data_IF_250778592573
#
_entry.id   IF_250778592573
#
_cell.length_a   1.000
_cell.length_b   1.000
_cell.length_c   1.000
_cell.angle_alpha   90.00
_cell.angle_beta   90.00
_cell.angle_gamma   90.00
#
_symmetry.space_group_name_H-M   'P 1'
#
loop_
_entity.id
_entity.type
_entity.pdbx_description
1 polymer ?
#
# COMPACT_ATOMS: atom_id res chain seq x y z
N UNK A 1 18.40 -51.41 -16.77
CA UNK A 1 19.27 -50.50 -16.95
C UNK A 1 18.76 -49.64 -17.49
N UNK A 2 18.49 -48.42 -17.93
CA UNK A 2 18.24 -47.15 -18.15
C UNK A 2 16.73 -47.19 -17.97
N UNK A 3 16.35 -45.98 -17.16
CA UNK A 3 16.17 -44.45 -17.75
C UNK A 3 15.28 -44.36 -19.02
N UNK A 4 14.48 -43.39 -19.01
CA UNK A 4 14.37 -41.97 -18.45
C UNK A 4 12.80 -41.11 -18.55
N UNK A 5 11.90 -40.21 -17.98
CA UNK A 5 11.92 -38.91 -17.63
C UNK A 5 11.32 -38.92 -19.20
N UNK A 6 9.53 -38.67 -18.30
CA UNK A 6 8.57 -37.46 -18.79
C UNK A 6 7.96 -37.72 -17.69
N UNK A 7 6.79 -37.03 -17.01
CA UNK A 7 6.49 -35.92 -17.07
C UNK A 7 6.09 -35.40 -15.73
N UNK A 8 6.57 -33.93 -15.87
CA UNK A 8 6.15 -33.32 -14.18
C UNK A 8 6.20 -31.84 -14.02
N UNK A 9 6.26 -31.22 -15.15
CA UNK A 9 6.16 -29.95 -15.82
C UNK A 9 5.28 -29.37 -16.49
N UNK A 10 3.69 -29.08 -15.67
CA UNK A 10 2.89 -28.42 -16.47
C UNK A 10 1.88 -28.34 -15.25
N UNK A 11 1.62 -28.20 -14.55
CA UNK A 11 0.75 -27.46 -13.26
C UNK A 11 1.09 -26.07 -12.46
N UNK A 12 1.43 -25.47 -13.61
CA UNK A 12 1.21 -24.04 -13.28
C UNK A 12 0.90 -22.95 -13.71
N UNK A 13 -0.49 -23.17 -14.50
CA UNK A 13 -0.97 -22.28 -15.19
C UNK A 13 -2.65 -22.65 -15.14
N UNK A 14 -3.40 -22.78 -13.94
CA UNK A 14 -5.08 -22.49 -13.60
C UNK A 14 -5.24 -22.36 -12.82
N UNK A 15 -4.34 -21.01 -11.86
CA UNK A 15 -4.94 -20.19 -10.82
C UNK A 15 -6.32 -19.02 -11.40
N UNK A 16 -6.88 -19.69 -11.75
CA UNK A 16 -8.45 -19.23 -11.82
C UNK A 16 -9.34 -17.85 -10.81
N UNK A 17 -10.08 -17.41 -10.77
CA UNK A 17 -10.37 -16.29 -9.57
C UNK A 17 -10.36 -16.80 -7.82
N UNK A 18 -11.18 -18.27 -8.21
CA UNK A 18 -10.62 -18.67 -6.77
C UNK A 18 -9.50 -18.70 -5.82
N UNK A 19 -8.39 -18.69 -6.35
CA UNK A 19 -7.25 -18.69 -6.29
C UNK A 19 -6.70 -17.63 -5.66
N UNK A 20 -6.67 -16.46 -5.98
CA UNK A 20 -6.44 -15.26 -5.83
C UNK A 20 -7.21 -15.05 -4.68
N UNK A 21 -8.75 -15.02 -4.31
CA UNK A 21 -9.34 -14.92 -3.18
C UNK A 21 -9.47 -15.84 -2.34
N UNK A 22 -8.57 -17.23 -2.07
CA UNK A 22 -8.09 -18.09 -1.20
C UNK A 22 -6.89 -17.51 -0.46
N UNK A 23 -6.12 -17.04 -1.42
CA UNK A 23 -4.80 -16.56 -0.92
C UNK A 23 -4.84 -14.73 -0.23
N UNK A 24 -5.73 -14.36 -0.42
CA UNK A 24 -6.75 -13.13 0.09
C UNK A 24 -7.18 -13.26 1.49
N UNK A 25 -7.82 -14.01 1.29
CA UNK A 25 -8.15 -14.91 2.73
C UNK A 25 -7.69 -15.19 3.35
N UNK A 26 -6.45 -16.32 2.67
CA UNK A 26 -4.98 -16.97 3.67
C UNK A 26 -4.16 -15.43 4.52
N UNK A 27 -4.17 -14.57 4.00
CA UNK A 27 -3.29 -13.22 3.91
C UNK A 27 -3.87 -12.49 4.99
N UNK A 28 -5.41 -12.12 4.93
CA UNK A 28 -6.25 -11.57 5.94
C UNK A 28 -6.17 -12.58 7.28
N UNK A 29 -6.38 -13.91 7.31
CA UNK A 29 -6.02 -14.67 8.58
C UNK A 29 -4.98 -14.61 9.30
N UNK A 30 -3.51 -14.40 8.37
CA UNK A 30 -2.48 -14.47 9.37
C UNK A 30 -2.47 -12.94 9.57
N UNK A 31 -2.90 -12.08 9.22
CA UNK A 31 -2.69 -10.54 9.14
C UNK A 31 -3.77 -10.46 10.97
N UNK A 32 -4.50 -10.81 11.00
CA UNK A 32 -5.49 -11.32 11.97
C UNK A 32 -4.69 -11.97 13.33
N UNK A 33 -3.95 -13.02 12.91
CA UNK A 33 -2.95 -13.55 13.57
C UNK A 33 -2.17 -12.79 14.49
N UNK A 34 -0.98 -12.52 13.88
CA UNK A 34 -0.01 -11.55 14.00
C UNK A 34 -0.94 -10.17 14.58
N UNK A 35 -1.70 -9.66 14.69
CA UNK A 35 -2.60 -8.70 15.37
C UNK A 35 -2.92 -9.04 16.79
N UNK A 36 -3.26 -9.98 16.57
CA UNK A 36 -2.87 -10.78 18.37
C UNK A 36 -2.08 -11.29 18.85
N UNK A 37 -1.18 -11.67 18.20
CA UNK A 37 0.07 -12.02 18.93
C UNK A 37 0.59 -10.51 19.36
N UNK A 38 0.83 -9.55 18.40
CA UNK A 38 1.49 -8.52 18.89
C UNK A 38 0.95 -8.02 20.00
N UNK A 39 -0.44 -7.60 20.17
CA UNK A 39 -1.21 -7.38 21.82
C UNK A 39 -0.81 -8.12 22.60
N UNK A 40 -0.86 -9.35 22.64
CA UNK A 40 -0.49 -10.04 23.79
C UNK A 40 0.82 -9.88 24.00
N UNK A 41 2.29 -9.59 22.86
CA UNK A 41 3.55 -9.36 23.50
C UNK A 41 3.80 -7.95 23.98
N UNK A 42 2.12 -7.23 23.55
CA UNK A 42 2.14 -5.68 24.22
C UNK A 42 1.92 -5.58 25.80
N UNK A 43 0.95 -6.26 26.16
CA UNK A 43 0.49 -6.87 27.38
C UNK A 43 1.42 -7.32 28.21
N UNK A 44 2.44 -8.55 27.58
CA UNK A 44 3.61 -8.98 28.23
C UNK A 44 4.47 -8.16 28.98
N UNK A 45 4.78 -7.17 27.68
CA UNK A 45 5.73 -6.22 27.63
C UNK A 45 5.82 -5.00 28.72
N UNK A 46 4.50 -4.35 28.92
CA UNK A 46 3.51 -3.92 29.59
C UNK A 46 3.86 -4.67 31.47
N UNK A 47 3.32 -5.85 31.84
CA UNK A 47 3.98 -6.26 32.92
C UNK A 47 5.33 -6.93 33.04
N UNK A 48 6.32 -7.22 32.05
CA UNK A 48 7.33 -7.08 32.61
C UNK A 48 8.36 -5.71 32.86
N UNK A 49 7.18 -4.67 32.47
CA UNK A 49 7.78 -3.46 32.81
C UNK A 49 7.30 -3.07 34.32
N UNK A 50 6.33 -3.14 34.21
CA UNK A 50 6.06 -2.95 35.84
C UNK A 50 6.58 -3.66 37.25
N UNK A 51 6.67 -5.20 36.59
CA UNK A 51 7.75 -6.00 37.79
C UNK A 51 9.13 -5.11 37.76
N UNK A 52 9.92 -4.66 36.79
CA UNK A 52 11.13 -4.29 36.44
C UNK A 52 11.19 -2.90 37.46
N UNK A 53 10.15 -2.39 37.20
CA UNK A 53 9.74 -1.20 37.90
C UNK A 53 9.73 -1.49 39.86
N UNK A 54 8.87 -2.28 40.20
CA UNK A 54 8.96 -2.86 41.09
C UNK A 54 10.54 -3.63 41.86
N UNK A 55 11.40 -4.28 41.01
CA UNK A 55 12.48 -4.86 42.03
C UNK A 55 13.44 -3.95 41.31
N UNK A 56 13.53 -2.59 40.82
CA UNK A 56 13.98 -1.61 40.79
C UNK A 56 13.97 -0.40 42.74
N UNK A 57 12.95 -0.65 42.83
CA UNK A 57 12.44 -0.31 44.03
C UNK A 57 13.24 -0.84 45.04
N UNK A 58 12.92 -1.82 45.01
CA UNK A 58 13.36 -3.28 46.10
C UNK A 58 14.70 -3.30 45.93
N UNK A 59 15.44 -2.89 45.06
CA UNK A 59 16.72 -2.95 45.13
C UNK A 59 17.46 -1.44 45.30
N UNK A 60 16.69 -0.73 45.78
CA UNK A 60 17.10 0.66 46.26
C UNK A 60 16.72 0.36 47.84
N UNK A 61 15.67 -0.42 48.18
CA UNK A 61 15.51 -0.59 49.44
C UNK A 61 16.81 -1.04 50.58
N UNK A 62 16.94 -2.07 49.73
CA UNK A 62 18.10 -3.24 49.71
C UNK A 62 19.12 -2.76 50.01
N UNK A 63 19.49 -1.87 49.15
CA UNK A 63 20.87 -0.84 49.22
C UNK A 63 20.87 0.41 50.36
N UNK A 64 19.88 0.92 50.77
CA UNK A 64 19.54 1.64 52.02
C UNK A 64 19.56 0.74 52.99
N UNK A 65 18.96 -0.26 53.04
CA UNK A 65 19.80 -1.23 54.39
C UNK A 65 20.99 -1.89 54.73
N UNK A 66 21.55 -2.36 53.54
CA UNK A 66 23.00 -2.14 53.44
C UNK A 66 24.21 -1.00 54.38
N UNK A 67 23.51 0.26 53.62
CA UNK A 67 24.28 1.58 54.00
C UNK A 67 23.89 1.95 55.22
N UNK A 68 22.50 1.90 55.84
CA UNK A 68 22.05 2.00 57.22
C UNK A 68 22.91 0.96 57.88
N UNK A 69 22.81 -0.39 58.02
CA UNK A 69 23.81 -1.43 58.52
C UNK A 69 25.34 -0.54 58.70
N UNK A 70 25.98 -0.60 57.72
CA UNK A 70 27.24 0.07 57.95
C UNK A 70 27.31 1.35 59.11
N UNK A 71 26.75 2.16 58.84
CA UNK A 71 26.20 3.23 59.58
C UNK A 71 26.47 3.18 60.72
N UNK A 72 25.20 2.04 61.21
CA UNK A 72 25.44 1.66 62.76
C UNK A 72 26.35 0.61 63.11
N UNK A 73 27.21 0.91 64.10
CA UNK A 73 28.91 0.00 64.28
C UNK A 73 28.04 -1.15 65.12
N UNK A 74 26.88 -1.67 65.30
CA UNK A 74 26.52 -2.69 66.29
C UNK A 74 25.79 -3.73 65.21
N UNK A 75 25.82 -3.45 63.88
CA UNK A 75 25.14 -4.38 63.56
C UNK A 75 26.37 -5.42 62.58
N UNK A 76 25.99 -6.77 63.52
CA UNK A 76 26.76 -7.79 63.39
C UNK A 76 27.47 -8.19 61.78
N UNK A 77 28.74 -8.65 61.73
CA UNK A 77 29.01 -8.71 60.13
C UNK A 77 28.37 -9.42 59.54
N UNK A 78 27.72 -11.01 59.95
CA UNK A 78 26.37 -11.83 59.63
C UNK A 78 25.47 -11.32 58.62
N UNK A 79 24.79 -10.35 59.52
CA UNK A 79 24.09 -8.98 58.94
C UNK A 79 24.00 -8.63 57.46
N UNK A 80 25.41 -8.27 57.91
CA UNK A 80 25.60 -7.12 56.88
C UNK A 80 26.16 -8.12 55.17
N UNK A 81 26.57 -9.36 55.45
CA UNK A 81 26.63 -10.58 54.43
C UNK A 81 25.58 -10.67 54.01
N UNK A 82 24.31 -10.85 55.06
CA UNK A 82 22.93 -11.50 54.64
C UNK A 82 22.45 -10.48 53.95
N UNK A 83 22.51 -9.02 54.12
CA UNK A 83 22.02 -8.17 52.97
C UNK A 83 22.50 -7.88 51.93
N UNK A 84 23.84 -8.34 51.99
CA UNK A 84 24.62 -7.87 50.13
C UNK A 84 24.29 -9.34 49.86
N UNK A 85 23.64 -10.41 50.51
CA UNK A 85 23.20 -11.47 49.51
C UNK A 85 22.02 -11.39 48.83
N UNK A 86 21.07 -10.77 49.75
CA UNK A 86 19.74 -9.84 49.31
C UNK A 86 19.80 -9.17 48.13
N UNK A 87 20.55 -7.75 48.15
CA UNK A 87 21.20 -7.27 47.00
C UNK A 87 21.58 -7.86 46.12
N UNK A 88 22.43 -8.53 45.61
CA UNK A 88 22.91 -9.09 44.61
C UNK A 88 21.60 -10.50 44.29
N UNK A 89 20.84 -10.84 44.98
CA UNK A 89 19.62 -11.37 44.24
C UNK A 89 18.58 -10.55 43.91
N UNK A 90 18.37 -9.31 44.14
CA UNK A 90 18.11 -8.53 43.67
C UNK A 90 18.17 -7.94 42.03
N UNK A 91 19.26 -7.60 42.42
CA UNK A 91 20.31 -7.17 41.14
C UNK A 91 20.11 -8.30 39.79
N UNK A 92 20.26 -9.44 40.56
CA UNK A 92 20.32 -10.32 39.09
C UNK A 92 18.79 -10.75 38.56
N UNK A 93 17.72 -10.44 39.65
CA UNK A 93 16.35 -10.47 39.10
C UNK A 93 16.11 -9.00 38.30
N UNK A 94 16.54 -7.85 38.06
CA UNK A 94 16.43 -6.99 37.64
C UNK A 94 17.40 -7.40 35.94
N UNK A 95 18.43 -7.62 36.11
CA UNK A 95 19.33 -8.31 35.31
C UNK A 95 18.63 -8.70 33.87
N UNK A 96 17.39 -9.97 34.78
CA UNK A 96 16.88 -11.14 34.01
C UNK A 96 15.46 -9.81 33.28
N UNK A 97 14.85 -9.37 34.45
CA UNK A 97 13.59 -8.64 33.43
C UNK A 97 14.31 -7.91 33.08
N UNK A 98 15.37 -6.62 32.42
CA UNK A 98 15.94 -5.89 31.53
C UNK A 98 15.94 -6.54 30.03
N UNK A 99 16.86 -7.75 30.42
CA UNK A 99 16.77 -8.66 28.91
C UNK A 99 15.74 -9.34 28.41
N UNK A 100 14.75 -9.74 29.40
CA UNK A 100 13.25 -10.30 28.62
C UNK A 100 12.83 -8.78 28.30
N UNK A 101 12.48 -7.73 29.11
CA UNK A 101 11.82 -6.82 28.04
C UNK A 101 12.53 -6.09 27.29
N UNK A 102 13.86 -6.23 26.98
CA UNK A 102 14.84 -5.87 26.16
C UNK A 102 14.38 -6.93 24.50
N UNK A 103 13.82 -8.25 24.60
CA UNK A 103 13.45 -9.27 24.00
C UNK A 103 12.09 -9.27 23.43
N UNK A 104 11.13 -8.91 24.23
CA UNK A 104 9.90 -8.58 24.14
C UNK A 104 9.91 -7.11 22.85
N UNK A 105 10.78 -6.00 23.30
CA UNK A 105 10.88 -4.86 22.17
C UNK A 105 10.95 -5.27 20.67
N UNK A 106 11.85 -6.30 20.69
CA UNK A 106 12.95 -6.38 19.57
C UNK A 106 11.74 -7.72 18.79
N UNK A 107 10.85 -8.50 19.73
CA UNK A 107 9.42 -8.95 19.11
C UNK A 107 8.21 -8.03 18.60
N UNK A 108 8.28 -7.06 19.20
CA UNK A 108 7.33 -6.05 19.07
C UNK A 108 7.27 -4.91 17.80
N UNK A 109 8.44 -4.83 17.30
CA UNK A 109 9.39 -4.35 16.06
C UNK A 109 8.87 -4.93 14.90
N UNK A 110 9.47 -6.16 15.07
CA UNK A 110 9.49 -7.33 13.96
C UNK A 110 8.49 -7.55 13.48
N UNK A 111 7.34 -7.94 14.40
CA UNK A 111 5.37 -8.19 14.47
C UNK A 111 4.99 -6.64 13.65
N UNK A 112 5.44 -5.64 13.95
CA UNK A 112 4.65 -4.23 13.54
C UNK A 112 4.95 -4.06 12.14
N UNK A 113 6.18 -4.47 11.46
CA UNK A 113 7.03 -4.91 9.95
C UNK A 113 6.20 -6.09 9.50
N UNK A 114 5.83 -6.77 10.20
CA UNK A 114 5.38 -8.29 9.39
C UNK A 114 3.97 -8.08 8.78
N UNK A 115 3.27 -7.12 10.16
CA UNK A 115 2.20 -6.61 10.06
C UNK A 115 2.14 -5.62 8.35
N UNK A 116 2.71 -4.72 8.76
CA UNK A 116 3.35 -4.08 7.66
C UNK A 116 2.95 -4.34 6.36
N UNK A 117 3.71 -5.42 6.05
CA UNK A 117 3.81 -6.17 4.74
C UNK A 117 2.76 -6.94 4.36
N UNK A 118 2.23 -7.72 5.44
CA UNK A 118 0.68 -8.27 5.14
C UNK A 118 -0.22 -7.29 4.84
N UNK A 119 -0.45 -6.15 5.70
CA UNK A 119 -1.29 -5.29 5.42
C UNK A 119 -1.29 -4.40 3.59
N UNK A 120 -0.04 -4.78 3.08
CA UNK A 120 0.23 -4.06 1.96
C UNK A 120 -0.29 -5.09 0.96
N UNK A 121 -0.33 -6.70 1.37
CA UNK A 121 -0.73 -7.88 0.51
C UNK A 121 -2.29 -8.11 0.24
N UNK A 122 -2.92 -7.92 1.68
CA UNK A 122 -3.63 -8.02 1.71
C UNK A 122 -4.70 -6.54 1.36
N UNK A 123 -4.17 -5.55 1.59
CA UNK A 123 -4.51 -4.41 1.05
C UNK A 123 -4.08 -4.01 -0.33
N UNK A 124 -3.43 -5.15 -0.95
CA UNK A 124 -3.08 -5.48 -2.62
C UNK A 124 -4.45 -4.12 -3.19
N UNK A 125 -3.73 -3.55 -3.71
CA UNK A 125 -4.54 -2.27 -4.54
C UNK A 125 -5.60 -2.81 -5.08
N UNK A 126 -6.98 -2.50 -4.40
CA UNK A 126 -7.93 -3.25 -5.76
C UNK A 126 -8.16 -2.19 -6.62
N UNK A 127 -7.53 -2.48 -7.64
CA UNK A 127 -7.42 -2.04 -9.35
C UNK A 127 -8.27 -0.97 -9.31
N UNK A 128 -8.94 0.50 -9.08
CA UNK A 128 -9.43 1.05 -9.12
C UNK A 128 -10.61 0.53 -10.39
N UNK A 129 -11.61 0.44 -10.05
CA UNK A 129 -12.54 0.04 -11.62
C UNK A 129 -12.38 1.37 -13.16
N UNK A 130 -11.89 -0.08 -13.87
CA UNK A 130 -11.04 0.67 -14.95
C UNK A 130 -12.29 1.66 -15.53
N UNK A 131 -12.39 2.50 -15.33
CA UNK A 131 -13.00 4.07 -15.41
C UNK A 131 -12.69 4.13 -16.58
N UNK A 132 -11.16 4.46 -17.12
CA UNK A 132 -10.91 5.05 -18.63
C UNK A 132 -11.05 3.89 -19.97
N UNK A 133 -10.51 3.37 -19.20
CA UNK A 133 -10.09 1.96 -20.33
C UNK A 133 -11.36 1.85 -21.47
N UNK A 134 -11.34 1.69 -22.80
CA UNK A 134 -12.44 1.16 -24.01
C UNK A 134 -12.31 2.69 -24.80
N UNK A 135 -13.83 2.70 -25.60
CA UNK A 135 -13.54 3.56 -26.34
C UNK A 135 -14.70 4.78 -26.52
N UNK A 136 -14.43 5.91 -26.91
CA UNK A 136 -14.67 6.66 -26.50
C UNK A 136 -15.39 7.97 -27.82
N UNK A 137 -16.18 8.32 -28.00
CA UNK A 137 -16.98 9.19 -29.17
C UNK A 137 -16.70 10.71 -28.47
N UNK A 138 -15.85 11.43 -28.83
CA UNK A 138 -15.17 12.93 -28.45
C UNK A 138 -15.99 13.69 -29.64
N UNK A 139 -16.57 14.67 -28.59
CA UNK A 139 -16.71 16.54 -29.27
C UNK A 139 -15.73 17.20 -28.54
N UNK A 140 -15.59 18.14 -29.70
CA UNK A 140 -14.14 19.01 -29.31
C UNK A 140 -14.96 20.49 -29.74
N UNK A 141 -14.79 21.14 -28.89
CA UNK A 141 -15.08 23.03 -28.79
C UNK A 141 -14.05 23.89 -28.95
N UNK A 142 -14.12 24.94 -29.46
CA UNK A 142 -15.33 25.28 -30.62
C UNK A 142 -14.47 24.32 -32.09
N UNK A 143 -15.27 24.21 -32.78
CA UNK A 143 -15.09 23.90 -33.78
C UNK A 143 -16.23 22.38 -34.57
N UNK A 144 -16.53 21.82 -33.08
CA UNK A 144 -18.20 20.69 -33.04
C UNK A 144 -17.11 19.79 -33.51
N UNK A 145 -15.87 19.77 -33.33
CA UNK A 145 -15.28 18.67 -34.15
C UNK A 145 -15.06 16.92 -33.17
N UNK A 146 -15.48 16.32 -34.25
CA UNK A 146 -16.11 14.81 -33.56
C UNK A 146 -14.61 13.71 -33.99
N UNK A 147 -14.82 12.96 -33.16
CA UNK A 147 -14.29 11.03 -33.42
C UNK A 147 -14.37 10.33 -32.05
N UNK A 148 -13.05 9.67 -32.27
CA UNK A 148 -12.91 8.63 -31.15
C UNK A 148 -11.30 8.56 -30.93
N UNK A 149 -11.45 8.50 -29.45
CA UNK A 149 -10.06 8.03 -28.33
C UNK A 149 -10.49 6.81 -28.14
N UNK A 150 -9.41 5.75 -28.42
CA UNK A 150 -9.61 4.55 -27.97
C UNK A 150 -7.92 4.73 -26.72
N UNK A 151 -8.77 4.21 -25.41
CA UNK A 151 -7.66 4.23 -23.76
C UNK A 151 -7.72 2.83 -23.37
N UNK A 152 -6.30 3.21 -22.70
CA UNK A 152 -6.01 1.90 -21.94
C UNK A 152 -5.40 2.56 -20.55
N UNK A 153 -5.43 2.33 -19.68
CA UNK A 153 -5.88 2.31 -17.80
C UNK A 153 -4.50 0.89 -17.65
N UNK A 154 -3.14 1.63 -17.41
CA UNK A 154 -2.34 1.07 -16.48
C UNK A 154 -1.65 1.86 -15.62
N UNK A 155 -2.81 1.28 -14.27
CA UNK A 155 -2.06 1.77 -12.89
C UNK A 155 -2.67 3.49 -13.00
N UNK A 156 -1.99 4.24 -13.08
CA UNK A 156 -1.91 5.89 -13.26
C UNK A 156 -2.10 6.32 -14.81
N UNK A 157 -1.25 5.64 -15.53
CA UNK A 157 -0.84 5.95 -16.92
C UNK A 157 -2.26 5.74 -18.04
N UNK A 158 -2.54 6.68 -18.89
CA UNK A 158 -3.20 6.55 -19.96
C UNK A 158 -2.48 6.80 -20.96
N UNK A 159 -3.26 5.68 -22.08
CA UNK A 159 -2.12 5.63 -22.84
C UNK A 159 -3.24 5.11 -24.26
N UNK A 160 -2.76 5.72 -25.43
CA UNK A 160 -4.09 5.33 -26.52
C UNK A 160 -4.00 6.04 -27.70
N UNK A 161 -5.19 6.20 -28.85
CA UNK A 161 -4.92 6.45 -30.18
C UNK A 161 -6.33 7.17 -30.26
N UNK A 162 -5.79 8.43 -31.30
CA UNK A 162 -7.40 8.90 -31.35
C UNK A 162 -7.44 9.00 -33.42
N UNK A 163 -8.75 9.35 -33.30
CA UNK A 163 -8.99 9.85 -34.97
C UNK A 163 -10.17 10.70 -34.66
N UNK A 164 -9.62 11.79 -35.05
CA UNK A 164 -10.74 12.97 -35.33
C UNK A 164 -11.30 13.57 -36.58
N UNK A 165 -12.37 13.82 -37.14
CA UNK A 165 -12.92 14.37 -38.22
C UNK A 165 -12.09 15.13 -38.93
N UNK A 166 -12.18 15.47 -40.36
CA UNK A 166 -10.71 16.16 -40.98
C UNK A 166 -9.53 15.08 -41.37
N UNK A 167 -9.62 13.96 -40.82
CA UNK A 167 -8.42 12.79 -41.04
C UNK A 167 -7.72 13.25 -39.73
N UNK A 168 -7.41 13.67 -39.20
CA UNK A 168 -6.84 13.96 -38.02
C UNK A 168 -6.43 12.86 -36.97
N UNK A 169 -5.15 12.03 -36.80
CA UNK A 169 -5.23 10.95 -35.81
C UNK A 169 -3.50 10.89 -35.09
N UNK A 170 -3.65 10.31 -34.44
CA UNK A 170 -2.21 10.02 -33.70
C UNK A 170 -2.56 9.33 -32.47
N UNK A 171 -1.53 9.37 -31.26
CA UNK A 171 -1.54 8.71 -30.10
C UNK A 171 -1.85 9.80 -28.92
N UNK A 172 -2.58 9.16 -27.73
CA UNK A 172 -2.97 9.93 -26.41
C UNK A 172 -1.71 9.42 -25.35
N UNK A 173 -1.53 10.00 -24.90
CA UNK A 173 -0.40 9.73 -23.56
C UNK A 173 -1.11 10.85 -22.18
N UNK A 174 -1.02 10.12 -21.05
CA UNK A 174 -1.65 11.21 -19.86
C UNK A 174 -1.96 10.07 -18.61
N UNK A 175 -2.44 10.78 -17.85
CA UNK A 175 -2.78 10.34 -16.65
C UNK A 175 -4.07 10.44 -15.95
N UNK A 176 -4.55 9.07 -14.92
CA UNK A 176 -5.57 9.57 -14.27
C UNK A 176 -5.21 9.90 -12.55
N UNK A 177 -5.21 10.65 -11.84
CA UNK A 177 -5.56 10.55 -10.23
C UNK A 177 -6.83 10.94 -9.76
N UNK A 178 -7.54 10.28 -9.33
CA UNK A 178 -8.54 10.34 -8.65
C UNK A 178 -9.69 9.82 -9.91
N UNK A 179 -10.43 11.25 -9.88
CA UNK A 179 -11.62 11.37 -11.03
C UNK A 179 -10.77 12.74 -12.22
N UNK A 180 -9.68 12.58 -12.08
CA UNK A 180 -9.18 13.85 -13.13
C UNK A 180 -8.23 12.92 -13.83
N UNK A 181 -8.73 13.46 -15.12
CA UNK A 181 -7.94 12.91 -16.45
C UNK A 181 -6.92 14.13 -17.10
N UNK A 182 -5.56 13.88 -17.67
CA UNK A 182 -4.88 14.33 -18.43
C UNK A 182 -4.01 14.08 -19.35
N UNK A 183 -4.64 14.16 -20.79
CA UNK A 183 -3.97 13.52 -21.79
C UNK A 183 -3.43 14.56 -22.79
N UNK A 184 -2.08 14.72 -22.95
CA UNK A 184 -1.50 15.07 -24.45
C UNK A 184 -1.36 14.62 -25.87
N UNK A 185 -2.13 15.32 -26.48
CA UNK A 185 -2.68 14.29 -27.97
C UNK A 185 -1.54 14.57 -28.86
N UNK A 186 -0.58 13.89 -29.53
CA UNK A 186 0.66 13.81 -30.52
C UNK A 186 -0.42 13.36 -32.27
N UNK A 187 -0.17 14.13 -32.71
CA UNK A 187 -0.47 14.43 -34.03
C UNK A 187 0.27 13.53 -34.64
N UNK A 188 0.05 12.39 -35.64
CA UNK A 188 1.04 11.88 -36.85
C UNK A 188 1.54 12.86 -37.91
N UNK A 189 1.17 14.20 -38.10
CA UNK A 189 1.81 15.31 -38.59
C UNK A 189 2.22 16.75 -38.44
N UNK A 190 1.37 16.98 -37.19
CA UNK A 190 1.82 18.20 -36.14
C UNK A 190 2.07 18.13 -35.31
N UNK A 191 3.03 16.71 -34.49
CA UNK A 191 3.19 16.33 -33.29
C UNK A 191 2.60 17.10 -32.17
N UNK A 192 3.27 17.05 -31.04
CA UNK A 192 2.38 17.25 -29.99
C UNK A 192 1.30 18.65 -29.71
N UNK A 193 0.33 18.58 -30.12
CA UNK A 193 -0.81 19.17 -30.47
C UNK A 193 -1.96 19.90 -29.74
N UNK A 194 -2.32 19.57 -28.44
CA UNK A 194 -2.95 19.52 -27.53
C UNK A 194 -2.88 18.90 -26.24
N UNK A 195 -3.33 19.46 -25.00
CA UNK A 195 -3.51 18.79 -23.84
C UNK A 195 -4.83 19.28 -23.27
N UNK A 196 -5.59 18.03 -23.64
CA UNK A 196 -7.22 17.21 -22.19
C UNK A 196 -6.75 17.54 -21.17
N UNK A 197 -7.45 18.01 -20.66
CA UNK A 197 -7.92 18.11 -19.00
C UNK A 197 -9.56 17.87 -18.57
N UNK A 198 -9.85 16.91 -18.33
CA UNK A 198 -11.36 16.40 -18.12
C UNK A 198 -11.41 15.78 -16.60
N UNK A 199 -12.42 15.77 -16.36
CA UNK A 199 -13.29 15.02 -15.01
C UNK A 199 -13.87 13.49 -15.75
N UNK A 200 -13.81 12.84 -15.17
CA UNK A 200 -14.53 11.02 -15.30
C UNK A 200 -15.67 11.06 -14.33
N UNK A 201 -16.86 10.70 -14.92
CA UNK A 201 -18.04 10.43 -14.38
C UNK A 201 -17.76 9.20 -13.48
N UNK A 202 -18.32 9.14 -12.13
CA UNK A 202 -18.05 8.15 -11.40
C UNK A 202 -18.83 6.67 -11.41
N UNK A 203 -19.30 7.26 -13.17
CA UNK A 203 -20.33 5.61 -13.43
C UNK A 203 -19.47 4.97 -14.49
N UNK A 204 -18.08 5.82 -15.03
CA UNK A 204 -17.09 5.75 -16.18
C UNK A 204 -17.61 5.96 -17.37
N UNK A 205 -19.19 6.27 -17.67
CA UNK A 205 -19.75 6.72 -19.00
C UNK A 205 -19.55 8.04 -19.66
N UNK A 206 -19.24 8.79 -18.92
CA UNK A 206 -18.35 10.30 -19.62
C UNK A 206 -16.98 10.79 -18.96
N UNK A 207 -16.81 11.53 -19.93
CA UNK A 207 -16.06 12.60 -19.88
C UNK A 207 -15.87 14.08 -20.04
N UNK A 208 -16.02 14.96 -19.17
CA UNK A 208 -16.14 16.20 -19.28
C UNK A 208 -14.88 17.37 -19.46
N UNK A 209 -14.30 18.08 -20.15
CA UNK A 209 -13.53 19.29 -19.57
C UNK A 209 -13.00 20.04 -20.71
N UNK A 210 -11.75 20.82 -20.56
CA UNK A 210 -11.35 21.75 -21.16
C UNK A 210 -10.01 21.24 -22.01
N UNK A 211 -9.93 21.69 -23.13
CA UNK A 211 -8.61 21.39 -23.99
C UNK A 211 -7.97 22.75 -24.16
N UNK A 212 -6.60 23.12 -24.50
CA UNK A 212 -5.52 23.70 -24.50
C UNK A 212 -4.66 23.59 -26.06
N UNK A 213 -4.34 24.31 -27.12
CA UNK A 213 -3.65 23.87 -28.03
C UNK A 213 -2.21 24.43 -27.83
N UNK A 214 -1.11 23.38 -28.22
CA UNK A 214 0.16 23.38 -27.81
C UNK A 214 0.97 24.37 -28.99
N UNK A 215 0.37 24.44 -30.41
CA UNK A 215 0.95 24.77 -31.49
C UNK A 215 -0.08 25.97 -31.73
N UNK A 216 0.30 27.58 -31.30
CA UNK A 216 -0.64 28.22 -32.13
C UNK A 216 -0.89 28.88 -33.68
N UNK A 217 -1.39 28.21 -34.23
CA UNK A 217 -1.57 28.72 -35.50
C UNK A 217 -2.55 30.00 -35.45
N UNK A 218 -2.19 31.11 -36.83
CA UNK A 218 -2.83 32.35 -36.88
C UNK A 218 -4.21 32.05 -37.58
N UNK A 219 -5.31 32.23 -36.42
CA UNK A 219 -6.75 32.11 -36.63
C UNK A 219 -7.76 31.11 -35.48
N UNK A 220 -6.66 29.89 -35.50
CA UNK A 220 -7.15 28.68 -34.93
C UNK A 220 -7.33 28.79 -32.96
N UNK A 221 -8.79 28.31 -32.61
CA UNK A 221 -8.77 28.55 -31.18
C UNK A 221 -7.57 27.73 -30.51
N UNK A 222 -7.28 29.08 -29.25
CA UNK A 222 -6.07 28.11 -28.75
C UNK A 222 -6.80 27.19 -27.10
N UNK A 223 -7.97 27.30 -27.26
CA UNK A 223 -8.14 26.11 -26.06
C UNK A 223 -9.88 26.19 -26.02
N UNK A 224 -10.39 25.52 -25.69
CA UNK A 224 -11.80 24.74 -25.29
C UNK A 224 -12.67 24.35 -24.55
N UNK A 225 -13.96 23.74 -24.96
CA UNK A 225 -14.38 22.69 -23.88
C UNK A 225 -14.01 21.18 -24.61
N UNK A 226 -14.27 20.42 -24.00
CA UNK A 226 -14.89 18.80 -25.10
C UNK A 226 -15.15 17.93 -23.95
N UNK A 227 -16.32 16.91 -24.16
CA UNK A 227 -16.72 15.75 -23.92
C UNK A 227 -16.52 14.42 -24.27
N UNK A 228 -16.39 13.45 -23.91
CA UNK A 228 -16.85 12.13 -24.37
C UNK A 228 -17.54 11.20 -23.36
N UNK A 229 -17.93 10.63 -24.88
CA UNK A 229 -19.28 9.43 -23.77
C UNK A 229 -18.31 7.85 -24.66
N UNK A 230 -18.72 6.95 -23.31
CA UNK A 230 -17.98 5.57 -23.48
C UNK A 230 -19.06 5.08 -24.49
N UNK A 231 -18.43 4.16 -25.42
CA UNK A 231 -19.54 3.48 -26.36
C UNK A 231 -19.22 2.57 -25.77
N UNK A 232 -20.55 1.63 -25.16
CA UNK A 232 -20.82 0.27 -24.96
C UNK A 232 -20.63 -0.39 -25.44
N UNK A 233 -19.92 -1.61 -26.03
CA UNK A 233 -19.91 -2.64 -26.55
C UNK A 233 -21.41 -3.06 -26.49
N UNK A 234 -22.05 -3.05 -27.43
CA UNK A 234 -23.01 -3.84 -27.67
C UNK A 234 -22.40 -5.22 -28.66
N UNK A 235 -22.93 -6.08 -27.99
CA UNK A 235 -22.76 -7.69 -28.46
C UNK A 235 -23.99 -7.57 -29.36
N UNK A 236 -23.26 -7.95 -31.07
CA UNK A 236 -23.78 -7.42 -32.16
C UNK A 236 -24.44 -9.30 -31.95
N UNK A 237 -25.73 -9.03 -31.84
CA UNK A 237 -26.50 -10.44 -32.14
C UNK A 237 -26.10 -10.74 -33.27
N UNK A 238 -25.91 -11.97 -32.92
CA UNK A 238 -25.09 -12.92 -34.23
C UNK A 238 -26.58 -13.21 -34.39
N UNK A 239 -27.18 -12.83 -35.35
CA UNK A 239 -28.59 -12.85 -36.40
C UNK A 239 -28.32 -13.85 -37.10
N UNK A 240 -29.50 -15.27 -36.72
CA UNK A 240 -29.83 -16.57 -37.43
C UNK A 240 -29.62 -17.13 -38.77
#
# INVERSE_FOLDING_TARGET
MKRTLASCLLALLAAGPLGADAASDAARAELSRERRRLASDATRLTDVSRRLETALSDLADANRAVSDGVSRSDVGTDELVRREEAVAAVEQEVKTLLERRRLLADRLVDRRRAIAMLEAEVGGKAKPPDVVSGRWTVLVEPGEQRGIFRMNLDGTLVSGEYTLEGGYSGSLRGTLVSDRLRLERVDSRLGFSAVYFGRVARDGGAITGTWEATTFGTGSPGSGRWRAVREEEREEEASP
#
